data_IF_355479477159
#
_entry.id   IF_355479477159
#
_cell.length_a   1.000
_cell.length_b   1.000
_cell.length_c   1.000
_cell.angle_alpha   90.00
_cell.angle_beta   90.00
_cell.angle_gamma   90.00
#
_symmetry.space_group_name_H-M   'P 1'
#
loop_
_entity.id
_entity.type
_entity.pdbx_description
1 polymer ?
#
# COMPACT_ATOMS: atom_id res chain seq x y z
N UNK A 1 8.36 16.55 10.33
CA UNK A 1 9.78 16.49 10.26
C UNK A 1 9.96 14.72 10.77
N UNK A 2 10.63 13.96 10.54
CA UNK A 2 11.13 13.01 10.44
C UNK A 2 12.48 13.03 10.88
N UNK A 3 13.82 13.72 10.48
CA UNK A 3 15.35 13.70 10.52
C UNK A 3 15.43 14.18 12.14
N UNK A 4 14.51 15.35 12.82
CA UNK A 4 14.65 15.85 13.61
C UNK A 4 14.15 14.68 14.62
N UNK A 5 13.26 13.87 14.53
CA UNK A 5 12.95 12.79 15.35
C UNK A 5 13.67 11.67 15.72
N UNK A 6 14.84 11.26 14.40
CA UNK A 6 15.18 10.15 14.88
C UNK A 6 15.91 9.69 16.05
N UNK A 7 16.14 10.77 16.46
CA UNK A 7 17.11 10.64 17.91
C UNK A 7 15.98 9.75 18.91
N UNK A 8 14.45 9.87 18.61
CA UNK A 8 13.59 9.75 19.48
C UNK A 8 12.85 8.39 19.02
N UNK A 9 12.79 8.03 17.63
CA UNK A 9 12.18 6.88 17.36
C UNK A 9 12.99 5.12 17.19
N UNK A 10 12.66 4.56 18.25
CA UNK A 10 13.36 3.65 18.77
C UNK A 10 12.98 2.16 17.81
N UNK A 11 11.65 2.22 17.53
CA UNK A 11 11.32 0.69 17.33
C UNK A 11 11.37 1.38 15.40
N UNK A 12 11.37 0.00 14.57
CA UNK A 12 10.95 -0.05 13.26
C UNK A 12 9.76 0.86 12.89
N UNK A 13 10.16 2.08 11.97
CA UNK A 13 8.62 2.89 11.49
C UNK A 13 8.84 2.90 9.73
N UNK A 14 7.57 3.27 9.03
CA UNK A 14 7.53 3.18 7.84
C UNK A 14 7.04 4.67 7.38
N UNK A 15 6.64 5.01 6.07
CA UNK A 15 6.31 6.31 5.45
C UNK A 15 5.84 6.22 4.50
N UNK A 16 4.80 7.29 3.93
CA UNK A 16 3.61 6.80 3.06
C UNK A 16 3.53 8.47 2.69
N UNK A 17 4.10 8.73 1.79
CA UNK A 17 3.81 9.73 0.10
C UNK A 17 2.25 9.37 -0.40
N UNK A 18 1.41 10.18 0.19
CA UNK A 18 0.09 9.92 -0.14
C UNK A 18 0.14 10.04 -1.78
N UNK A 19 -0.82 8.85 -2.42
CA UNK A 19 -0.84 8.37 -3.58
C UNK A 19 0.64 8.17 -4.67
N UNK A 20 1.59 8.72 -4.01
CA UNK A 20 2.69 8.60 -4.56
C UNK A 20 3.82 7.35 -3.88
N UNK A 21 3.80 6.01 -4.57
CA UNK A 21 4.95 5.31 -4.03
C UNK A 21 6.63 5.02 -4.58
N UNK A 22 6.57 6.04 -5.42
CA UNK A 22 7.36 6.54 -6.14
C UNK A 22 8.31 7.22 -5.05
N UNK A 23 7.65 8.36 -4.74
CA UNK A 23 8.17 9.31 -3.49
C UNK A 23 8.04 8.85 -2.31
N UNK A 24 7.43 7.69 -2.12
CA UNK A 24 7.65 6.83 -0.82
C UNK A 24 8.91 5.97 -0.29
N UNK A 25 8.90 5.25 -2.09
CA UNK A 25 10.42 4.68 -1.54
C UNK A 25 11.70 5.95 -1.47
N UNK A 26 11.74 6.72 -1.84
CA UNK A 26 12.53 7.94 -2.38
C UNK A 26 12.81 8.40 -0.63
N UNK A 27 11.36 8.80 0.26
CA UNK A 27 11.79 9.28 1.31
C UNK A 27 11.35 8.04 2.48
N UNK A 28 11.69 6.72 1.78
CA UNK A 28 12.04 5.78 3.18
C UNK A 28 13.53 5.43 3.36
N UNK A 29 14.03 5.75 1.62
CA UNK A 29 15.55 5.79 1.47
C UNK A 29 16.11 7.02 2.33
N UNK A 30 15.46 8.34 1.71
CA UNK A 30 15.94 9.45 2.79
C UNK A 30 15.65 9.52 4.63
N UNK A 31 14.89 8.54 4.77
CA UNK A 31 15.07 8.78 6.01
C UNK A 31 15.00 7.44 7.26
N UNK A 32 15.34 6.24 6.38
CA UNK A 32 15.90 4.97 6.85
C UNK A 32 14.70 4.32 7.20
N UNK A 33 13.38 4.96 6.90
CA UNK A 33 12.15 3.50 7.19
C UNK A 33 12.43 2.33 6.69
N UNK A 34 11.72 1.70 7.16
CA UNK A 34 11.54 0.05 6.97
C UNK A 34 10.76 -0.16 6.39
N UNK A 35 9.25 0.02 6.04
CA UNK A 35 7.99 -0.16 4.92
C UNK A 35 7.67 1.14 4.62
N UNK A 36 7.00 0.87 3.58
CA UNK A 36 5.95 1.76 2.92
C UNK A 36 4.44 0.92 2.64
N UNK A 37 3.12 2.30 3.29
CA UNK A 37 2.04 1.54 3.12
C UNK A 37 1.46 2.11 1.92
N UNK A 38 1.17 1.71 0.65
CA UNK A 38 0.80 2.53 -0.64
C UNK A 38 -0.37 1.72 -1.39
N UNK A 39 -0.76 2.16 -2.29
CA UNK A 39 -1.86 1.42 -3.49
C UNK A 39 -1.08 1.31 -4.57
N UNK A 40 -0.63 -0.02 -4.63
CA UNK A 40 0.54 0.07 -5.77
C UNK A 40 -0.32 -0.24 -6.52
N UNK A 41 -0.87 -1.00 -6.65
CA UNK A 41 -1.86 -2.50 -7.65
C UNK A 41 -3.23 -1.94 -8.26
N UNK A 42 -4.37 -1.77 -9.22
CA UNK A 42 -5.50 -1.90 -9.36
C UNK A 42 -5.94 -0.56 -10.20
N UNK A 43 -7.30 -0.35 -10.79
CA UNK A 43 -7.48 0.80 -10.92
C UNK A 43 -9.25 0.88 -10.47
N UNK A 44 -9.00 2.45 -9.89
CA UNK A 44 -10.20 2.65 -8.57
C UNK A 44 -10.78 3.89 -8.88
N UNK A 45 -12.63 4.02 -9.08
CA UNK A 45 -12.47 5.40 -9.19
C UNK A 45 -13.02 5.87 -8.04
N UNK A 46 -12.78 7.12 -7.43
CA UNK A 46 -12.91 8.00 -6.28
C UNK A 46 -13.04 9.01 -6.28
N UNK A 47 -13.76 9.96 -5.13
CA UNK A 47 -13.65 11.30 -5.21
C UNK A 47 -12.60 12.21 -5.77
N UNK A 48 -11.42 11.44 -5.89
CA UNK A 48 -10.39 11.97 -6.85
C UNK A 48 -9.91 12.44 -7.94
N UNK A 49 -10.75 11.47 -8.52
CA UNK A 49 -10.87 10.61 -9.97
C UNK A 49 -10.31 9.32 -10.47
N UNK A 50 -10.05 9.16 -11.46
CA UNK A 50 -9.68 7.40 -11.85
C UNK A 50 -8.04 7.74 -11.15
N UNK A 51 -7.97 6.35 -10.67
CA UNK A 51 -6.46 6.02 -10.15
C UNK A 51 -6.10 4.85 -10.85
N UNK A 52 -4.45 5.43 -11.99
CA UNK A 52 -4.55 4.16 -12.86
C UNK A 52 -3.12 3.70 -12.37
N UNK A 53 -2.72 2.85 -11.70
CA UNK A 53 -1.74 2.34 -10.63
C UNK A 53 -1.01 1.59 -11.93
N UNK A 54 0.36 2.24 -12.01
CA UNK A 54 1.44 0.93 -12.40
C UNK A 54 2.42 0.64 -11.21
N UNK A 55 2.09 -0.53 -10.47
CA UNK A 55 2.98 -1.22 -9.94
C UNK A 55 4.40 -1.52 -10.61
N UNK A 56 4.61 -2.19 -11.86
CA UNK A 56 6.20 -2.04 -12.53
C UNK A 56 6.93 -1.30 -12.79
N UNK A 57 6.34 -0.18 -12.97
CA UNK A 57 7.13 1.61 -13.04
C UNK A 57 7.67 1.21 -11.32
N UNK A 58 6.58 1.58 -10.80
CA UNK A 58 7.16 1.25 -8.93
C UNK A 58 8.08 0.63 -8.46
N UNK A 59 7.60 -0.84 -8.69
CA UNK A 59 8.57 -1.81 -8.37
C UNK A 59 10.47 -1.36 -8.95
N UNK A 60 10.19 -1.22 -10.56
CA UNK A 60 11.22 -1.06 -11.67
C UNK A 60 11.87 0.52 -10.69
N UNK A 61 11.14 1.09 -10.62
CA UNK A 61 12.06 2.67 -9.53
C UNK A 61 12.72 1.93 -8.98
N UNK A 62 11.74 1.22 -7.66
CA UNK A 62 12.48 0.15 -6.00
C UNK A 62 13.99 -0.10 -6.32
N UNK A 63 14.01 -0.85 -7.56
CA UNK A 63 15.33 -1.59 -7.78
C UNK A 63 16.28 -0.38 -8.08
N UNK A 64 15.95 0.60 -9.13
CA UNK A 64 16.69 0.84 -9.15
C UNK A 64 17.31 2.26 -8.45
N UNK A 65 16.74 2.53 -7.17
CA UNK A 65 17.34 2.78 -6.27
C UNK A 65 18.08 2.04 -4.78
N UNK A 66 17.78 1.08 -4.97
CA UNK A 66 18.51 -0.45 -4.11
C UNK A 66 17.40 -0.25 -2.46
N UNK A 67 16.15 0.09 -2.96
CA UNK A 67 15.19 -0.07 -2.04
C UNK A 67 14.65 -1.12 -1.90
N UNK A 68 14.91 -2.66 -2.27
CA UNK A 68 14.88 -3.89 -2.00
C UNK A 68 14.74 -4.25 -0.60
N UNK A 69 15.42 -3.54 -0.07
CA UNK A 69 15.53 -3.87 1.68
C UNK A 69 13.91 -3.10 2.17
N UNK A 70 13.18 -2.29 1.59
CA UNK A 70 12.03 -1.68 2.47
C UNK A 70 10.55 -2.69 2.01
N UNK A 71 10.00 -2.57 3.04
CA UNK A 71 9.26 -3.58 3.20
C UNK A 71 7.73 -3.09 2.72
N UNK A 72 6.65 -3.72 1.76
CA UNK A 72 5.62 -3.34 0.88
C UNK A 72 4.64 -3.49 1.46
N UNK A 73 3.39 -2.49 2.07
CA UNK A 73 2.30 -2.77 2.89
C UNK A 73 1.47 -2.48 1.41
N UNK A 74 0.91 -3.46 0.36
CA UNK A 74 -0.17 -2.87 -0.23
C UNK A 74 -1.16 -2.31 0.62
N UNK A 75 -2.41 -1.86 0.26
CA UNK A 75 -3.61 -1.20 0.02
C UNK A 75 -4.15 -1.32 -0.66
N UNK A 76 -5.31 -2.73 -0.88
CA UNK A 76 -6.47 -3.40 -1.83
C UNK A 76 -8.00 -2.90 -1.79
N UNK A 77 -8.04 -2.32 -0.69
CA UNK A 77 -9.09 -1.18 -0.76
C UNK A 77 -8.79 0.23 -0.06
N UNK A 78 -9.10 0.79 -0.94
CA UNK A 78 -8.65 2.31 -0.67
C UNK A 78 -9.87 2.47 -0.63
N UNK A 79 -9.80 3.92 0.80
CA UNK A 79 -10.83 3.98 1.04
C UNK A 79 -11.31 5.54 0.46
N UNK A 80 -12.60 5.47 0.18
CA UNK A 80 -13.46 6.79 -0.78
C UNK A 80 -13.34 6.07 -2.50
N UNK A 81 -13.01 4.79 -2.35
CA UNK A 81 -12.80 4.27 -3.90
C UNK A 81 -13.53 3.18 -4.22
N UNK A 82 -13.47 2.94 -5.18
CA UNK A 82 -14.38 1.68 -5.99
C UNK A 82 -13.42 0.86 -6.77
N UNK A 83 -13.26 0.14 -6.81
CA UNK A 83 -12.55 -1.18 -7.94
C UNK A 83 -13.47 -1.12 -9.12
N UNK A 84 -13.02 -0.85 -10.12
CA UNK A 84 -13.50 -0.10 -11.63
C UNK A 84 -14.52 -1.38 -12.72
N UNK A 85 -13.22 -2.68 -11.86
CA UNK A 85 -14.06 -4.29 -12.17
C UNK A 85 -14.60 -4.95 -11.74
N UNK A 86 -15.66 -4.17 -11.03
CA UNK A 86 -16.67 -5.03 -9.90
C UNK A 86 -16.08 -6.69 -9.16
N UNK A 87 -14.55 -6.43 -8.99
CA UNK A 87 -14.13 -7.65 -8.66
C UNK A 87 -14.23 -7.61 -6.85
N UNK A 88 -14.72 -8.64 -6.73
CA UNK A 88 -14.93 -8.63 -5.04
C UNK A 88 -13.13 -8.65 -4.45
N UNK A 89 -13.29 -8.33 -2.78
CA UNK A 89 -12.20 -8.51 -2.27
C UNK A 89 -11.02 -9.05 -2.48
N UNK A 90 -11.69 -10.49 -2.11
CA UNK A 90 -11.16 -11.64 -2.11
C UNK A 90 -10.26 -11.89 -3.46
N UNK A 91 -11.00 -11.89 -4.34
CA UNK A 91 -10.72 -12.30 -5.64
C UNK A 91 -9.31 -10.74 -6.13
N UNK A 92 -9.60 -9.76 -5.46
CA UNK A 92 -8.54 -8.97 -5.44
C UNK A 92 -7.51 -9.25 -4.89
N UNK A 93 -7.53 -9.69 -3.79
CA UNK A 93 -6.77 -10.21 -3.16
C UNK A 93 -5.28 -11.81 -3.41
N UNK A 94 -6.79 -12.23 -3.57
CA UNK A 94 -5.84 -13.51 -4.41
C UNK A 94 -5.08 -13.38 -5.76
N UNK A 95 -5.39 -12.42 -6.14
CA UNK A 95 -4.55 -11.99 -7.81
C UNK A 95 -3.46 -10.53 -7.29
N UNK A 96 -3.82 -9.64 -6.18
CA UNK A 96 -2.37 -9.17 -5.71
C UNK A 96 -1.29 -9.73 -5.21
N UNK A 97 -1.56 -10.95 -4.31
CA UNK A 97 -0.78 -12.21 -3.11
C UNK A 97 -0.20 -12.42 -4.92
N UNK A 98 -0.66 -13.50 -5.51
CA UNK A 98 0.05 -14.26 -6.73
C UNK A 98 1.00 -12.95 -7.74
N UNK A 99 0.21 -12.08 -8.16
CA UNK A 99 1.25 -10.95 -9.53
C UNK A 99 2.36 -10.72 -8.44
N UNK A 100 2.16 -10.21 -6.94
CA UNK A 100 2.99 -9.03 -6.70
C UNK A 100 3.51 -9.78 -5.34
N UNK A 101 3.42 -10.48 -4.62
CA UNK A 101 4.01 -11.34 -3.53
C UNK A 101 4.56 -10.02 -2.60
N UNK A 102 3.18 -9.14 -2.42
CA UNK A 102 4.01 -8.00 -1.18
C UNK A 102 3.70 -8.66 -0.05
N UNK A 103 4.76 -7.61 0.92
CA UNK A 103 5.29 -8.17 2.00
C UNK A 103 3.65 -8.30 2.76
N UNK A 104 3.01 -7.35 2.69
CA UNK A 104 1.27 -7.91 3.86
C UNK A 104 0.16 -6.99 2.42
N UNK A 105 -0.72 -7.42 3.71
CA UNK A 105 -1.77 -6.45 2.40
C UNK A 105 -2.59 -5.93 3.43
N UNK A 106 -2.75 -4.71 2.97
CA UNK A 106 -3.68 -3.50 4.13
C UNK A 106 -5.52 -3.77 3.79
N UNK A 107 -5.98 -3.98 4.26
CA UNK A 107 -7.39 -4.06 4.07
C UNK A 107 -8.14 -3.32 4.78
N UNK A 108 -8.61 -1.99 4.31
CA UNK A 108 -9.48 -0.85 5.01
C UNK A 108 -11.02 -0.98 4.90
N UNK A 109 -11.67 -0.31 5.88
CA UNK A 109 -13.16 -0.29 5.55
C UNK A 109 -13.50 0.11 4.51
N UNK A 110 -14.69 0.53 4.40
CA UNK A 110 -15.50 1.37 2.91
C UNK A 110 -15.42 2.98 3.20
N UNK A 111 -14.96 3.44 4.17
CA UNK A 111 -14.87 4.76 4.98
C UNK A 111 -13.97 5.38 6.29
N UNK A 112 -13.42 6.22 6.00
CA UNK A 112 -12.85 6.91 7.65
C UNK A 112 -13.36 6.35 8.78
N UNK A 113 -12.78 6.21 10.07
CA UNK A 113 -13.33 5.43 11.02
C UNK A 113 -14.61 4.66 11.47
N UNK A 114 -14.94 4.11 9.73
CA UNK A 114 -15.81 2.77 10.40
C UNK A 114 -14.97 1.46 10.74
N UNK A 115 -15.33 0.71 11.30
CA UNK A 115 -14.54 -0.48 11.50
C UNK A 115 -14.88 -1.48 10.56
N UNK A 116 -13.59 -2.20 9.89
CA UNK A 116 -13.50 -2.96 9.39
C UNK A 116 -13.84 -4.00 9.44
N UNK A 117 -15.36 -4.71 8.45
CA UNK A 117 -15.73 -5.90 8.78
C UNK A 117 -14.70 -7.00 9.02
N UNK A 118 -14.24 -7.79 10.36
CA UNK A 118 -13.99 -8.61 10.88
C UNK A 118 -14.04 -9.95 9.95
N UNK A 119 -15.65 -9.94 9.59
CA UNK A 119 -15.48 -11.48 8.52
C UNK A 119 -14.71 -11.01 7.67
N UNK A 120 -15.07 -10.07 6.81
CA UNK A 120 -14.19 -9.62 5.37
C UNK A 120 -12.66 -10.11 5.61
N UNK A 121 -12.16 -9.73 6.74
CA UNK A 121 -10.41 -9.77 6.80
C UNK A 121 -10.48 -11.16 7.12
N UNK A 122 -11.26 -12.04 7.87
CA UNK A 122 -10.96 -13.06 7.99
C UNK A 122 -11.12 -14.14 6.44
N UNK A 123 -12.39 -13.71 5.46
CA UNK A 123 -12.51 -14.34 4.23
C UNK A 123 -10.99 -14.08 3.34
N UNK A 124 -10.30 -12.43 3.94
CA UNK A 124 -9.20 -12.25 2.83
C UNK A 124 -8.22 -12.78 3.30
N UNK A 125 -7.41 -13.18 5.15
CA UNK A 125 -6.76 -14.19 5.07
C UNK A 125 -6.72 -15.63 5.56
N UNK A 126 -8.10 -16.16 4.82
CA UNK A 126 -8.42 -17.66 4.32
C UNK A 126 -8.19 -18.21 3.01
N UNK A 127 -7.78 -16.67 1.96
CA UNK A 127 -7.95 -17.13 0.76
C UNK A 127 -6.24 -17.29 0.18
#
# INVERSE_FOLDING_TARGET
>A
IIGQLMSEIRVPFGVNVLWDPVASFDLAMATDAKFIREIFTGAYASDFGVWDTNVGETIRHQHRIGAGHVKTLFNIVPEAAVYLGNRDVCSIAKSTVFNNNPDALCVSGLTAGARTDSAILKRVKET
#
